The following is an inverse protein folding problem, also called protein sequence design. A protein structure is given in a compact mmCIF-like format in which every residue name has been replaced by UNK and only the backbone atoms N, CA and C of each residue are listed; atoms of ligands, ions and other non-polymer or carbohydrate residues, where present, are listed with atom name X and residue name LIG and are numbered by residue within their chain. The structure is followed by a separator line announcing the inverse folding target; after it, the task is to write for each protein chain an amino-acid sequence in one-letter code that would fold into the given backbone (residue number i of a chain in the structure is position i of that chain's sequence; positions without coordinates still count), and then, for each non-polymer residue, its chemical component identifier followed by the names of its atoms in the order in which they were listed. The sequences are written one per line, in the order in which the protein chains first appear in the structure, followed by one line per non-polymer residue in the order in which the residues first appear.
data_IF_573918813500
#
_entry.id   IF_573918813500
#
_cell.length_a   1.000
_cell.length_b   1.000
_cell.length_c   1.000
_cell.angle_alpha   90.00
_cell.angle_beta   90.00
_cell.angle_gamma   90.00
#
_symmetry.space_group_name_H-M   'P 1'
#
loop_
_entity.id
_entity.type
_entity.pdbx_description
1 polymer ?
#
# COMPACT_ATOMS: atom_id res chain seq x y z
N UNK A 1 -0.86 -18.28 -5.52
CA UNK A 1 -1.39 -17.18 -5.71
C UNK A 1 -2.80 -17.02 -5.67
N UNK A 2 -2.87 -18.16 -6.55
CA UNK A 2 -4.18 -18.64 -6.96
C UNK A 2 -5.17 -19.58 -5.83
N UNK A 3 -6.35 -19.89 -6.00
CA UNK A 3 -6.93 -21.43 -5.18
C UNK A 3 -6.28 -22.55 -5.47
N UNK A 4 -6.62 -22.72 -6.61
CA UNK A 4 -6.21 -23.81 -7.15
C UNK A 4 -4.66 -24.30 -7.42
N UNK A 5 -4.61 -25.10 -6.66
CA UNK A 5 -2.46 -25.10 -6.51
C UNK A 5 -2.06 -26.19 -7.49
N UNK A 6 -3.10 -26.93 -8.06
CA UNK A 6 -3.12 -27.56 -9.03
C UNK A 6 -1.23 -27.49 -10.15
N UNK A 7 -1.69 -26.11 -10.53
CA UNK A 7 -0.75 -25.69 -11.77
C UNK A 7 0.67 -25.42 -10.86
N UNK A 8 0.65 -24.57 -9.88
CA UNK A 8 1.60 -24.58 -8.70
C UNK A 8 2.41 -25.81 -8.67
N UNK A 9 1.90 -26.73 -8.06
CA UNK A 9 2.17 -27.96 -7.58
C UNK A 9 3.08 -29.02 -8.82
N UNK A 10 2.28 -29.16 -10.35
CA UNK A 10 2.76 -29.27 -11.50
C UNK A 10 4.10 -28.62 -12.11
N UNK A 11 4.44 -27.20 -11.51
CA UNK A 11 5.53 -26.36 -12.03
C UNK A 11 7.08 -26.82 -10.72
N UNK A 12 6.46 -27.59 -9.82
CA UNK A 12 7.18 -27.70 -8.61
C UNK A 12 7.62 -28.92 -9.38
N UNK A 13 6.77 -29.71 -9.42
CA UNK A 13 7.16 -30.96 -9.93
C UNK A 13 8.07 -31.43 -11.70
N UNK A 14 7.92 -30.91 -12.40
CA UNK A 14 8.18 -30.00 -13.65
C UNK A 14 10.27 -29.86 -12.90
N UNK A 15 10.20 -28.85 -12.28
CA UNK A 15 11.39 -28.46 -11.76
C UNK A 15 12.42 -29.42 -11.47
N UNK A 16 12.10 -30.22 -10.13
CA UNK A 16 12.35 -31.51 -9.63
C UNK A 16 12.69 -32.65 -10.62
N UNK A 17 11.99 -32.56 -11.78
CA UNK A 17 12.23 -33.93 -12.80
C UNK A 17 13.37 -33.39 -13.58
N UNK A 18 13.88 -32.08 -13.92
CA UNK A 18 14.45 -31.09 -15.10
C UNK A 18 15.84 -31.34 -13.78
N UNK A 19 16.28 -31.01 -12.62
CA UNK A 19 17.67 -31.22 -11.66
C UNK A 19 17.38 -32.83 -11.68
N UNK A 20 16.57 -33.89 -11.40
CA UNK A 20 17.20 -35.31 -11.47
C UNK A 20 17.82 -35.32 -12.98
N UNK A 21 17.29 -35.04 -13.86
CA UNK A 21 18.15 -35.12 -15.63
C UNK A 21 19.12 -34.33 -15.52
N UNK A 22 19.42 -33.40 -14.55
CA UNK A 22 20.84 -33.03 -14.68
C UNK A 22 21.76 -33.50 -13.70
N UNK A 23 21.42 -33.84 -13.16
CA UNK A 23 22.01 -34.74 -11.97
C UNK A 23 22.57 -36.68 -12.42
N UNK A 24 21.73 -36.50 -13.39
CA UNK A 24 21.97 -37.89 -14.15
C UNK A 24 23.04 -37.80 -15.18
N UNK A 25 23.09 -36.61 -15.92
CA UNK A 25 24.06 -36.05 -16.45
C UNK A 25 25.79 -35.71 -15.96
N UNK A 26 25.45 -35.98 -14.77
CA UNK A 26 26.81 -35.44 -13.85
C UNK A 26 26.72 -34.08 -13.26
N UNK A 27 26.05 -33.18 -13.68
CA UNK A 27 26.17 -31.66 -13.38
C UNK A 27 24.76 -31.84 -11.81
N UNK A 28 25.33 -31.27 -10.77
CA UNK A 28 24.31 -30.37 -9.61
C UNK A 28 25.06 -29.23 -9.36
N UNK A 29 23.96 -28.50 -9.15
CA UNK A 29 23.14 -26.92 -9.44
C UNK A 29 23.01 -27.04 -7.74
N UNK A 30 24.17 -26.13 -7.09
CA UNK A 30 24.31 -25.79 -5.90
C UNK A 30 23.05 -24.94 -4.81
N UNK A 31 22.57 -24.46 -5.60
CA UNK A 31 21.51 -23.39 -5.50
C UNK A 31 20.63 -23.74 -6.14
N UNK A 32 19.32 -23.96 -5.56
CA UNK A 32 17.73 -24.38 -6.09
C UNK A 32 17.05 -23.86 -5.16
N UNK A 33 15.92 -22.48 -5.90
CA UNK A 33 15.01 -22.20 -5.39
C UNK A 33 13.94 -22.04 -5.80
N UNK A 34 11.92 -22.12 -5.44
CA UNK A 34 11.65 -21.76 -6.71
C UNK A 34 10.21 -20.90 -6.21
N UNK A 35 10.31 -21.56 -4.75
CA UNK A 35 9.25 -20.48 -3.65
C UNK A 35 9.20 -19.20 -3.69
N UNK A 36 8.44 -18.44 -4.01
CA UNK A 36 8.38 -17.01 -3.86
C UNK A 36 7.33 -16.90 -2.37
N UNK A 37 7.10 -15.69 -2.10
CA UNK A 37 6.51 -15.07 -0.96
C UNK A 37 5.07 -16.06 -0.78
N UNK A 38 4.07 -16.41 -1.90
CA UNK A 38 3.28 -17.40 -1.79
C UNK A 38 3.63 -19.23 -1.66
N UNK A 39 4.48 -19.69 -2.56
CA UNK A 39 4.73 -20.68 -2.28
C UNK A 39 5.92 -21.30 -0.63
N UNK A 40 6.12 -19.98 -0.42
CA UNK A 40 6.19 -20.46 1.32
C UNK A 40 5.11 -20.18 2.22
N UNK A 41 3.72 -19.40 1.89
CA UNK A 41 2.76 -19.68 2.55
C UNK A 41 1.69 -20.88 2.47
N UNK A 42 2.62 -21.39 1.42
CA UNK A 42 1.61 -22.61 1.06
C UNK A 42 2.17 -23.98 1.02
N UNK A 43 3.63 -24.00 1.02
CA UNK A 43 4.67 -24.69 1.27
C UNK A 43 4.64 -25.43 0.29
N UNK A 44 4.92 -24.78 -0.83
CA UNK A 44 4.88 -25.38 -2.29
C UNK A 44 6.60 -24.59 -3.05
N UNK A 45 7.47 -25.77 -3.01
CA UNK A 45 8.58 -25.56 -3.31
C UNK A 45 9.67 -24.71 -2.90
N UNK A 46 9.23 -25.38 -0.94
CA UNK A 46 10.36 -24.83 0.20
C UNK A 46 11.31 -26.18 0.34
N UNK A 47 11.28 -27.29 -0.68
CA UNK A 47 12.63 -28.31 0.25
C UNK A 47 13.52 -28.27 -0.82
N UNK A 48 13.80 -27.32 -0.97
CA UNK A 48 15.20 -26.90 -1.93
C UNK A 48 15.96 -25.57 -0.89
N UNK A 49 16.88 -25.30 -1.20
CA UNK A 49 17.71 -25.10 -0.37
C UNK A 49 17.99 -22.91 0.21
N UNK A 50 16.85 -22.18 -0.99
CA UNK A 50 16.80 -20.88 -0.61
C UNK A 50 15.40 -21.29 -0.92
N UNK A 51 14.58 -20.23 -0.90
CA UNK A 51 13.55 -19.71 -0.82
C UNK A 51 13.07 -17.96 -1.35
N UNK A 52 12.59 -16.90 -1.95
CA UNK A 52 12.52 -15.59 -2.46
C UNK A 52 10.93 -15.06 -1.69
N UNK A 53 11.07 -14.63 -0.06
CA UNK A 53 10.53 -13.73 0.33
C UNK A 53 10.28 -12.30 0.13
N UNK A 54 9.28 -11.86 -1.17
CA UNK A 54 9.15 -10.24 -1.54
C UNK A 54 8.17 -9.58 -0.55
N UNK A 55 6.67 -9.82 -1.20
CA UNK A 55 5.61 -9.11 -0.68
C UNK A 55 5.44 -9.43 1.06
N UNK A 56 5.79 -10.59 1.45
CA UNK A 56 5.22 -11.04 2.83
C UNK A 56 6.48 -10.02 3.73
N UNK A 57 7.49 -9.75 3.11
CA UNK A 57 8.90 -8.93 3.72
C UNK A 57 8.43 -7.42 4.33
N UNK A 58 7.19 -6.79 3.48
CA UNK A 58 6.46 -5.14 3.52
C UNK A 58 4.91 -5.96 4.28
N UNK A 59 5.14 -7.19 4.75
CA UNK A 59 3.33 -6.82 5.28
C UNK A 59 2.51 -7.34 4.53
N UNK A 60 2.41 -7.73 3.74
CA UNK A 60 1.33 -8.10 2.74
C UNK A 60 1.34 -9.15 2.11
N UNK A 61 0.42 -9.70 2.21
CA UNK A 61 0.03 -11.55 1.72
C UNK A 61 -0.26 -11.11 0.05
N UNK A 62 0.35 -12.21 -0.33
CA UNK A 62 0.36 -12.20 -1.87
C UNK A 62 -1.37 -12.37 -2.80
N UNK A 63 -2.26 -13.17 -2.19
CA UNK A 63 -3.80 -12.97 -2.64
C UNK A 63 -4.50 -12.93 -1.56
N UNK A 64 -5.47 -12.82 -1.57
CA UNK A 64 -6.75 -13.69 -0.68
C UNK A 64 -6.74 -15.49 -0.86
N UNK A 65 -6.12 -16.19 -1.40
CA UNK A 65 -6.06 -17.12 -1.96
C UNK A 65 -5.16 -18.10 -1.49
N UNK A 66 -4.57 -17.27 -1.00
CA UNK A 66 -3.40 -18.26 0.16
C UNK A 66 -4.05 -18.38 1.54
N UNK A 67 -3.41 -19.27 2.31
CA UNK A 67 -3.25 -19.25 3.49
C UNK A 67 -2.69 -18.21 4.81
N UNK A 68 -3.31 -17.69 5.64
CA UNK A 68 -2.84 -16.59 5.98
C UNK A 68 -2.99 -16.77 7.64
N UNK A 69 -2.08 -17.91 8.11
CA UNK A 69 -1.80 -18.18 9.45
C UNK A 69 -0.83 -17.57 9.80
N UNK A 70 0.17 -16.96 9.69
CA UNK A 70 1.26 -16.44 9.85
C UNK A 70 0.63 -14.64 10.68
N UNK A 71 1.18 -14.15 11.56
CA UNK A 71 0.95 -12.97 12.05
C UNK A 71 1.88 -11.92 11.30
N UNK A 72 1.53 -11.90 10.15
CA UNK A 72 2.40 -10.51 9.16
C UNK A 72 1.74 -9.25 9.38
N UNK A 73 2.84 -8.38 9.48
CA UNK A 73 2.09 -7.34 9.98
C UNK A 73 2.96 -5.61 8.93
N UNK A 74 2.28 -5.34 8.67
CA UNK A 74 2.51 -4.12 7.26
C UNK A 74 3.67 -3.26 7.65
N UNK A 75 4.64 -2.78 7.22
CA UNK A 75 5.71 -2.37 7.32
C UNK A 75 5.64 -0.71 6.82
N UNK A 76 4.82 -0.34 5.80
CA UNK A 76 4.34 0.62 5.60
C UNK A 76 3.04 1.49 6.28
N UNK A 77 3.22 2.73 7.10
CA UNK A 77 2.03 3.37 7.21
C UNK A 77 2.41 4.91 6.04
N UNK A 78 1.03 5.26 5.88
CA UNK A 78 1.44 6.51 5.07
C UNK A 78 0.31 7.59 5.63
N UNK A 79 0.91 8.82 5.63
CA UNK A 79 0.22 10.20 6.77
C UNK A 79 0.58 11.20 6.05
N UNK A 80 -0.07 12.09 6.22
CA UNK A 80 -0.50 13.62 5.35
C UNK A 80 -0.91 14.33 6.69
N UNK A 81 -0.57 15.56 6.42
CA UNK A 81 -1.07 17.15 7.49
C UNK A 81 -2.83 17.82 6.30
N UNK A 82 -3.58 18.05 7.19
CA UNK A 82 -4.61 18.93 6.91
C UNK A 82 -3.99 19.98 6.29
N UNK A 83 -3.95 20.50 4.96
CA UNK A 83 -3.83 21.59 4.27
C UNK A 83 -4.90 22.58 4.49
N UNK A 84 -5.83 22.77 4.32
CA UNK A 84 -7.40 23.47 4.65
C UNK A 84 -8.11 23.30 5.22
N UNK A 85 -9.26 23.81 5.48
CA UNK A 85 -10.33 23.37 6.42
C UNK A 85 -11.56 24.62 6.12
N UNK A 86 -12.18 24.01 5.49
CA UNK A 86 -13.69 25.06 4.79
C UNK A 86 -14.93 24.31 5.27
N UNK A 87 -16.09 25.05 6.08
CA UNK A 87 -17.83 24.75 5.83
C UNK A 87 -18.18 24.99 4.56
N UNK A 88 -18.76 24.13 3.95
CA UNK A 88 -19.66 24.64 2.80
C UNK A 88 -21.15 24.61 3.15
N UNK A 89 -21.58 25.29 2.06
CA UNK A 89 -23.48 25.03 2.29
C UNK A 89 -23.64 23.82 1.32
N UNK A 90 -25.23 23.25 1.69
CA UNK A 90 -25.88 22.06 0.61
C UNK A 90 -25.32 22.89 -1.12
N UNK A 91 -25.55 21.99 -1.67
CA UNK A 91 -25.68 22.22 -3.20
C UNK A 91 -24.36 22.81 -3.76
N UNK A 92 -22.83 22.11 -2.81
CA UNK A 92 -21.39 23.00 -3.38
C UNK A 92 -20.93 21.79 -4.16
N UNK A 93 -20.40 21.60 -5.16
CA UNK A 93 -19.79 20.56 -6.02
C UNK A 93 -18.54 20.41 -5.91
N UNK A 94 -18.06 19.47 -5.22
CA UNK A 94 -16.50 19.06 -5.03
C UNK A 94 -15.67 18.18 -6.23
N UNK A 95 -14.62 18.60 -5.66
CA UNK A 95 -13.26 18.43 -7.20
C UNK A 95 -13.65 18.84 -8.63
N UNK A 96 -13.31 18.24 -9.33
CA UNK A 96 -13.27 17.97 -10.49
C UNK A 96 -14.63 17.66 -11.25
N UNK A 97 -15.42 18.06 -12.07
CA UNK A 97 -16.66 17.76 -12.65
C UNK A 97 -17.55 17.17 -11.44
N UNK A 98 -17.76 17.83 -10.33
CA UNK A 98 -18.82 18.09 -9.54
C UNK A 98 -19.26 16.76 -9.10
N UNK A 99 -18.40 15.37 -9.02
CA UNK A 99 -18.91 14.53 -8.81
C UNK A 99 -19.28 13.93 -7.83
N UNK A 100 -19.44 15.06 -6.61
CA UNK A 100 -19.93 14.77 -5.06
C UNK A 100 -20.40 15.97 -5.02
N UNK A 101 -21.70 16.10 -4.75
CA UNK A 101 -22.42 17.34 -4.19
C UNK A 101 -22.97 17.47 -3.22
N UNK A 102 -22.53 18.59 -2.29
CA UNK A 102 -23.18 18.19 -0.89
C UNK A 102 -24.88 18.51 -0.81
N UNK A 103 -25.03 17.38 0.54
CA UNK A 103 -26.78 17.29 0.26
C UNK A 103 -26.91 18.19 1.69
N UNK A 104 -26.01 18.65 2.59
CA UNK A 104 -26.24 19.86 3.78
C UNK A 104 -25.02 20.45 3.53
N UNK A 105 -24.93 21.39 4.73
CA UNK A 105 -24.03 21.94 5.42
C UNK A 105 -22.85 20.84 5.62
N UNK A 106 -21.92 20.91 5.36
CA UNK A 106 -20.63 19.90 5.25
C UNK A 106 -19.29 20.57 6.13
N UNK A 107 -18.51 20.17 7.00
CA UNK A 107 -16.98 20.37 7.18
C UNK A 107 -16.35 19.86 6.22
N UNK A 108 -15.46 20.22 5.20
CA UNK A 108 -14.25 19.77 4.09
C UNK A 108 -13.00 20.31 4.50
N UNK A 109 -11.91 19.30 4.78
CA UNK A 109 -10.56 18.81 4.85
C UNK A 109 -9.91 18.88 3.34
N UNK A 110 -9.12 19.37 3.10
CA UNK A 110 -8.15 19.77 2.11
C UNK A 110 -6.64 18.64 2.62
N UNK A 111 -6.61 17.66 1.60
CA UNK A 111 -5.13 16.45 2.10
C UNK A 111 -3.75 16.81 0.84
N UNK A 112 -3.20 17.56 0.99
CA UNK A 112 -2.33 17.66 0.16
C UNK A 112 -1.17 16.74 0.04
N UNK A 113 -2.53 15.81 -0.91
CA UNK A 113 -1.35 14.31 -1.28
C UNK A 113 -2.47 13.98 -2.65
N UNK A 114 -1.59 13.66 -4.04
CA UNK A 114 -2.97 12.84 -4.99
C UNK A 114 -1.91 12.13 -5.60
N UNK A 115 -2.78 12.04 -7.16
CA UNK A 115 -2.31 10.47 -7.92
C UNK A 115 -0.89 10.89 -8.25
N UNK A 116 -0.27 12.20 -8.56
CA UNK A 116 0.84 12.80 -8.33
C UNK A 116 2.23 12.05 -7.52
N UNK A 117 1.82 11.32 -6.37
CA UNK A 117 2.26 11.19 -5.25
C UNK A 117 2.44 9.89 -5.25
N UNK A 118 1.36 9.44 -6.23
CA UNK A 118 1.40 7.96 -5.68
C UNK A 118 -0.13 7.11 -5.47
N UNK A 119 -0.99 8.15 -5.18
CA UNK A 119 -2.32 8.12 -4.20
C UNK A 119 -3.13 7.40 -5.64
N UNK A 120 -4.02 6.39 -5.17
CA UNK A 120 -4.27 5.75 -6.51
C UNK A 120 -6.07 6.44 -6.98
N UNK A 121 -5.60 7.19 -8.43
CA UNK A 121 -6.89 8.01 -8.36
C UNK A 121 -8.27 6.75 -8.80
N UNK A 122 -8.10 5.69 -8.30
CA UNK A 122 -9.54 5.00 -8.36
C UNK A 122 -10.09 4.58 -7.01
N UNK A 123 -9.48 5.13 -6.03
CA UNK A 123 -9.54 5.49 -4.81
C UNK A 123 -10.85 7.13 -4.70
N UNK A 124 -10.88 7.47 -5.94
CA UNK A 124 -12.01 8.79 -5.50
C UNK A 124 -13.60 8.59 -5.50
N UNK A 125 -13.82 9.23 -4.52
CA UNK A 125 -15.44 8.81 -3.83
C UNK A 125 -15.68 7.58 -3.28
N UNK A 126 -14.79 6.97 -2.78
CA UNK A 126 -14.98 5.44 -2.78
C UNK A 126 -14.17 5.28 -1.11
N UNK A 127 -12.85 5.12 -1.16
CA UNK A 127 -12.07 5.60 0.02
C UNK A 127 -12.12 6.28 1.36
N UNK A 128 -11.87 5.94 2.15
CA UNK A 128 -11.56 7.00 4.07
C UNK A 128 -10.51 6.66 3.94
N UNK A 129 -10.25 7.97 5.30
CA UNK A 129 -9.21 8.14 5.67
C UNK A 129 -9.34 8.37 7.02
N UNK A 130 -8.08 8.21 7.89
CA UNK A 130 -8.70 8.48 9.08
C UNK A 130 -8.08 9.79 9.68
N UNK A 131 -9.09 10.27 10.36
CA UNK A 131 -9.07 12.16 10.80
C UNK A 131 -9.39 11.60 12.33
N UNK A 132 -8.36 12.18 13.35
CA UNK A 132 -8.40 12.04 15.52
C UNK A 132 -9.31 9.92 15.21
N UNK A 133 -8.42 9.57 14.95
CA UNK A 133 -9.40 7.99 15.18
C UNK A 133 -10.39 7.65 14.53
N UNK A 134 -11.00 8.64 13.56
CA UNK A 134 -12.44 7.88 12.43
C UNK A 134 -12.38 8.08 11.09
N UNK A 135 -12.82 7.01 10.54
CA UNK A 135 -13.24 7.02 8.62
C UNK A 135 -13.95 8.03 8.14
N UNK A 136 -13.18 8.87 7.44
CA UNK A 136 -13.40 9.85 6.68
C UNK A 136 -13.78 10.16 5.36
N UNK A 137 -14.57 9.51 4.83
CA UNK A 137 -15.04 9.43 3.10
C UNK A 137 -14.48 10.53 1.93
N UNK A 138 -13.57 10.12 1.18
CA UNK A 138 -12.95 11.27 0.34
C UNK A 138 -13.97 11.56 -0.23
N UNK A 139 -14.49 12.76 -0.60
CA UNK A 139 -15.40 13.54 -1.51
C UNK A 139 -15.11 13.79 -2.86
N UNK A 140 -15.56 13.37 -3.75
CA UNK A 140 -15.44 13.96 -5.19
C UNK A 140 -14.07 13.14 -5.77
N UNK A 141 -13.08 13.72 -6.54
CA UNK A 141 -12.16 13.41 -7.35
C UNK A 141 -10.43 13.83 -6.10
N UNK A 142 -9.63 12.62 -6.45
CA UNK A 142 -8.42 12.83 -6.51
C UNK A 142 -7.91 13.40 -7.35
N UNK A 143 -7.04 14.89 -7.26
CA UNK A 143 -6.46 15.15 -7.78
C UNK A 143 -4.89 15.55 -8.29
N UNK A 144 -3.97 15.68 -8.62
CA UNK A 144 -2.81 15.36 -9.18
C UNK A 144 -2.03 15.80 -7.63
N UNK A 145 -2.31 16.66 -6.64
CA UNK A 145 -1.84 16.82 -5.53
C UNK A 145 -1.99 17.33 -3.91
N UNK A 146 -3.76 16.61 -4.54
CA UNK A 146 -4.48 17.20 -3.43
C UNK A 146 -6.06 16.26 -3.44
N UNK A 147 -6.52 15.56 -2.41
CA UNK A 147 -7.99 15.47 -2.76
C UNK A 147 -8.80 15.93 -1.50
N UNK A 148 -10.09 15.80 -1.31
CA UNK A 148 -10.79 15.99 -0.22
C UNK A 148 -11.90 15.19 0.47
N UNK A 149 -11.47 15.68 2.02
CA UNK A 149 -12.44 14.83 2.92
C UNK A 149 -13.56 15.31 3.57
N UNK A 150 -14.72 14.31 3.98
CA UNK A 150 -15.66 15.01 4.83
C UNK A 150 -15.14 14.97 5.81
N UNK A 151 -14.98 15.74 7.09
CA UNK A 151 -14.85 15.81 8.59
C UNK A 151 -15.82 16.71 9.34
N UNK A 152 -17.13 16.34 8.77
CA UNK A 152 -18.16 16.80 9.35
C UNK A 152 -18.36 15.74 10.92
N UNK A 153 -18.39 15.99 11.77
CA UNK A 153 -18.62 15.70 13.17
C UNK A 153 -17.51 15.40 13.18
N UNK A 154 -16.05 15.45 13.04
CA UNK A 154 -14.95 15.30 13.77
C UNK A 154 -14.20 16.15 14.18
N UNK A 155 -13.67 16.54 14.84
CA UNK A 155 -12.73 17.56 15.28
C UNK A 155 -11.41 17.54 14.63
N UNK A 156 -11.00 18.07 14.41
CA UNK A 156 -9.78 18.80 13.43
C UNK A 156 -9.24 20.11 13.33
N UNK A 157 -8.21 19.66 13.13
CA UNK A 157 -7.11 21.42 12.67
C UNK A 157 -6.68 21.54 11.59
N UNK A 158 -5.98 22.77 11.58
CA UNK A 158 -5.40 22.36 10.55
C UNK A 158 -3.60 22.00 10.68
N UNK A 159 -3.13 21.64 9.88
CA UNK A 159 -1.59 20.94 9.97
C UNK A 159 -1.82 19.57 10.90
N UNK A 160 -2.93 19.52 11.12
CA UNK A 160 -3.41 17.64 12.25
C UNK A 160 -3.13 17.04 11.49
N UNK A 161 -2.44 15.68 11.67
CA UNK A 161 -1.57 14.56 11.09
C UNK A 161 -2.99 13.75 10.75
N UNK A 162 -3.02 13.04 9.42
CA UNK A 162 -4.21 12.49 8.80
C UNK A 162 -3.64 11.10 8.44
N UNK A 163 -4.11 9.80 8.95
CA UNK A 163 -3.55 8.73 8.31
C UNK A 163 -4.43 8.35 6.77
N UNK A 164 -3.68 8.06 5.86
CA UNK A 164 -3.76 7.51 4.72
C UNK A 164 -4.17 5.98 4.22
N UNK A 165 -3.15 5.53 5.11
CA UNK A 165 -2.93 3.98 5.08
C UNK A 165 -2.36 3.84 6.65
N UNK A 166 -2.45 2.58 6.92
CA UNK A 166 -2.04 1.95 8.37
C UNK A 166 -3.53 2.21 9.64
N UNK A 167 -2.84 2.48 10.69
CA UNK A 167 -3.62 2.09 12.01
C UNK A 167 -3.89 3.95 12.64
N UNK A 168 -4.96 4.03 13.64
CA UNK A 168 -5.31 5.31 14.11
C UNK A 168 -6.60 5.18 15.21
N UNK A 169 -6.28 5.33 16.58
CA UNK A 169 -7.50 5.39 17.19
C UNK A 169 -7.78 3.77 16.98
N UNK A 170 -7.55 3.38 16.98
CA UNK A 170 -8.46 1.30 16.77
C UNK A 170 -8.58 0.96 15.34
N UNK A 171 -8.73 2.41 14.58
CA UNK A 171 -9.48 1.88 13.24
C UNK A 171 -8.22 1.70 12.18
N UNK A 172 -8.22 0.97 11.12
CA UNK A 172 -7.69 0.87 10.34
C UNK A 172 -8.08 1.46 9.03
N UNK A 173 -6.79 1.44 7.69
CA UNK A 173 -6.90 1.19 6.73
C UNK A 173 -6.24 0.72 6.08
N UNK A 174 -6.26 -0.23 5.51
CA UNK A 174 -5.25 -1.41 4.92
C UNK A 174 -5.31 -0.97 3.57
N UNK A 175 -4.17 -1.71 3.28
CA UNK A 175 -4.38 -1.69 1.59
C UNK A 175 -5.03 -3.02 0.78
N UNK A 176 -5.86 -4.03 1.67
CA UNK A 176 -6.69 -4.75 1.26
C UNK A 176 -8.07 -4.43 1.18
N UNK A 177 -8.14 -3.03 1.87
CA UNK A 177 -9.49 -2.48 1.58
C UNK A 177 -9.17 -1.15 0.21
N UNK A 178 -8.07 -1.34 -0.10
CA UNK A 178 -7.79 -0.59 -1.06
C UNK A 178 -7.75 -1.74 -2.16
N UNK A 179 -7.35 -2.92 -2.52
CA UNK A 179 -7.77 -3.98 -2.73
C UNK A 179 -9.04 -3.91 -3.21
N UNK A 180 -9.92 -4.28 -2.37
CA UNK A 180 -11.28 -4.37 -3.02
C UNK A 180 -12.05 -3.29 -3.49
N UNK A 181 -11.39 -2.20 -3.91
CA UNK A 181 -11.87 -0.46 -4.63
C UNK A 181 -10.87 -1.07 -5.92
N UNK A 182 -10.10 -1.64 -5.81
CA UNK A 182 -9.41 -2.27 -7.49
C UNK A 182 -7.84 -1.66 -7.59
N UNK A 183 -7.53 -1.37 -6.30
CA UNK A 183 -5.90 -1.29 -6.33
C UNK A 183 -5.04 -2.19 -6.05
N UNK A 184 -4.26 -2.55 -7.22
CA UNK A 184 -3.51 -3.63 -7.14
C UNK A 184 -2.18 -3.40 -6.18
N UNK A 185 -1.82 -4.21 -4.89
CA UNK A 185 -1.13 -3.85 -3.74
C UNK A 185 0.56 -4.22 -4.09
N UNK A 186 1.05 -4.18 -5.20
CA UNK A 186 2.06 -4.14 -5.23
C UNK A 186 2.53 -3.05 -5.91
N UNK A 187 1.38 -3.18 -7.20
CA UNK A 187 1.64 -2.15 -7.89
C UNK A 187 1.58 -0.43 -7.51
N UNK A 188 0.54 -0.44 -6.25
CA UNK A 188 1.05 1.02 -5.39
C UNK A 188 1.97 0.95 -4.67
N UNK A 189 2.65 -0.25 -3.80
CA UNK A 189 4.14 -0.31 -3.50
C UNK A 189 4.74 0.13 -4.14
N UNK A 190 5.02 -0.14 -5.24
CA UNK A 190 5.95 0.54 -6.01
C UNK A 190 5.78 1.75 -6.74
N UNK A 191 4.65 2.25 -6.61
CA UNK A 191 4.00 3.68 -7.60
C UNK A 191 4.10 4.99 -6.55
N UNK A 192 4.94 4.38 -4.94
CA UNK A 192 4.65 5.47 -4.15
C UNK A 192 5.88 6.67 -4.77
N UNK A 193 5.33 7.63 -5.15
CA UNK A 193 6.69 8.23 -6.23
C UNK A 193 7.78 8.89 -5.51
N UNK A 194 9.05 9.98 -6.13
CA UNK A 194 9.96 10.22 -5.53
C UNK A 194 9.42 11.78 -4.98
N UNK A 195 8.08 11.96 -4.99
CA UNK A 195 7.93 13.32 -3.63
C UNK A 195 7.16 13.05 -1.90
N UNK A 196 7.14 11.65 -2.37
CA UNK A 196 6.72 11.17 -0.77
C UNK A 196 8.07 10.66 -0.02
N UNK A 197 8.21 11.62 1.26
CA UNK A 197 9.37 11.14 2.03
C UNK A 197 9.36 9.47 3.02
N UNK A 198 9.88 9.44 2.86
CA UNK A 198 10.08 7.98 3.75
C UNK A 198 10.98 8.12 4.85
N UNK A 199 9.99 8.22 5.95
CA UNK A 199 10.53 7.98 7.64
C UNK A 199 10.94 6.84 8.16
N UNK A 200 12.49 6.58 8.39
CA UNK A 200 12.12 4.69 8.73
C UNK A 200 11.81 4.69 10.23
N UNK A 201 11.67 3.64 10.74
CA UNK A 201 11.52 3.50 12.56
C UNK A 201 12.31 1.76 12.67
N UNK A 202 12.64 1.75 13.52
CA UNK A 202 12.93 0.48 14.15
C UNK A 202 12.67 0.26 15.45
N UNK A 203 11.35 -0.49 15.75
CA UNK A 203 11.01 -0.58 16.72
C UNK A 203 9.57 0.87 16.62
N UNK A 204 10.40 1.80 17.82
CA UNK A 204 9.49 3.18 18.09
C UNK A 204 10.34 3.97 17.94
N UNK A 205 11.36 3.80 17.77
CA UNK A 205 12.54 4.42 17.60
C UNK A 205 12.95 5.32 15.52
N UNK A 206 12.74 6.57 15.34
CA UNK A 206 13.02 6.81 14.32
C UNK A 206 14.78 6.62 14.01
N UNK A 207 15.05 6.21 13.00
CA UNK A 207 16.43 5.73 12.67
C UNK A 207 16.74 6.87 11.35
N UNK A 208 15.94 7.42 10.36
CA UNK A 208 16.61 8.05 9.68
C UNK A 208 14.55 8.92 8.51
N UNK A 209 15.51 9.81 7.64
CA UNK A 209 14.45 10.18 6.58
C UNK A 209 15.23 9.95 5.55
N UNK A 210 14.93 9.38 4.20
CA UNK A 210 14.78 9.56 2.90
C UNK A 210 14.43 10.14 1.64
N UNK A 211 14.43 11.40 1.43
CA UNK A 211 13.33 11.91 0.87
C UNK A 211 14.47 12.04 -0.98
N UNK A 212 13.32 11.61 -1.67
CA UNK A 212 14.06 10.89 -3.13
C UNK A 212 14.46 12.07 -3.67
N UNK A 213 13.91 13.14 -3.67
CA UNK A 213 13.86 14.93 -4.27
C UNK A 213 15.52 15.32 -3.92
N UNK A 214 15.81 15.01 -2.77
CA UNK A 214 17.21 15.40 -1.73
C UNK A 214 18.38 15.50 -3.03
N UNK A 215 18.63 14.83 -3.50
CA UNK A 215 19.32 14.56 -4.31
C UNK A 215 19.61 14.54 -5.80
N UNK A 216 18.33 15.64 -6.31
CA UNK A 216 18.11 16.24 -7.44
C UNK A 216 19.64 17.51 -7.78
N UNK A 217 20.12 17.97 -6.81
CA UNK A 217 21.74 18.40 -6.64
C UNK A 217 23.05 17.74 -6.26
N UNK A 218 23.24 17.13 -7.67
CA UNK A 218 24.69 16.80 -7.31
C UNK A 218 25.81 18.47 -7.22
N UNK A 219 26.17 18.32 -5.83
CA UNK A 219 27.32 18.96 -5.64
C UNK A 219 28.04 17.84 -4.63
N UNK A 220 29.07 17.65 -5.09
CA UNK A 220 30.39 17.36 -4.65
C UNK A 220 29.94 17.53 -3.16
N UNK A 221 30.41 16.16 -1.75
CA UNK A 221 30.87 17.04 -0.70
C UNK A 221 32.33 16.30 -0.54
N UNK A 222 33.03 17.53 -0.79
CA UNK A 222 34.07 18.01 -0.23
C UNK A 222 34.76 17.16 1.73
#
# INVERSE_FOLDING_TARGET
DEQDKSYARKQEHRFKNYLEKLKERGFTIPLCHIANSAGILEDIGTEYNMVRDGIVLYGVYPSKEVLHELPIKMALSWKAKISHIKTVPAGEGISYGSTFVTEKEMKIATIPVGYGDGYPRILSGKATVLVSGKKCPILGRVCMDQFMVDITGVEAELFQEVTLLGEEGGEEISLYDWEELGVFPYEFLCGLGNRVPRVYYRGKEWIGTYNPQDNLHLHEFS
#
